data_IF_039613026737
#
_entry.id   IF_039613026737
#
_cell.length_a   1.000
_cell.length_b   1.000
_cell.length_c   1.000
_cell.angle_alpha   90.00
_cell.angle_beta   90.00
_cell.angle_gamma   90.00
#
_symmetry.space_group_name_H-M   'P 1'
#
loop_
_entity.id
_entity.type
_entity.pdbx_description
1 polymer ?
#
# COMPACT_ATOMS: atom_id res chain seq x y z
N UNK A 1 5.00 7.00 -5.80
CA UNK A 1 3.87 6.26 -5.63
C UNK A 1 4.60 5.07 -4.75
N UNK A 2 4.02 3.83 -4.03
CA UNK A 2 4.26 3.00 -2.84
C UNK A 2 4.90 2.36 -3.55
N UNK A 3 6.55 1.46 -2.57
CA UNK A 3 7.53 0.91 -3.29
C UNK A 3 6.95 -0.66 -2.53
N UNK A 4 5.70 -1.19 -2.01
CA UNK A 4 5.06 -1.66 -2.07
C UNK A 4 3.65 -2.25 -1.28
N UNK A 5 2.26 -2.73 -1.64
CA UNK A 5 1.50 -2.97 -0.80
C UNK A 5 0.47 -4.35 -0.51
N UNK A 6 0.86 -3.91 1.13
CA UNK A 6 0.77 -5.47 1.39
C UNK A 6 -0.41 -5.64 1.78
N UNK A 7 -1.54 -6.58 1.24
CA UNK A 7 -2.75 -6.61 1.61
C UNK A 7 -3.24 -7.85 2.89
N UNK A 8 -3.84 -7.92 3.94
CA UNK A 8 -4.07 -8.15 5.44
C UNK A 8 -5.51 -8.42 5.67
N UNK A 9 -6.50 -9.57 5.68
CA UNK A 9 -7.53 -10.12 6.19
C UNK A 9 -7.53 -9.97 7.90
N UNK A 10 -8.85 -10.65 8.63
CA UNK A 10 -8.76 -10.13 9.78
C UNK A 10 -10.27 -10.88 9.69
N UNK A 11 -10.79 -11.98 10.64
CA UNK A 11 -11.87 -11.91 11.49
C UNK A 11 -12.37 -11.02 12.79
N UNK A 12 -11.10 -10.46 13.25
CA UNK A 12 -11.64 -9.91 15.15
C UNK A 12 -10.67 -8.60 14.73
N UNK A 13 -10.20 -8.09 13.54
CA UNK A 13 -9.80 -6.41 13.25
C UNK A 13 -8.32 -6.45 14.58
N UNK A 14 -7.83 -7.45 15.14
CA UNK A 14 -6.80 -7.24 16.11
C UNK A 14 -5.74 -8.53 15.34
N UNK A 15 -5.95 -9.28 14.79
CA UNK A 15 -5.56 -10.44 14.33
C UNK A 15 -5.34 -10.47 13.01
N UNK A 16 -4.23 -9.88 12.40
CA UNK A 16 -4.03 -10.07 10.84
C UNK A 16 -3.28 -11.14 10.36
N UNK A 17 -3.93 -11.27 9.10
CA UNK A 17 -3.12 -12.31 8.22
C UNK A 17 -2.87 -11.47 6.52
N UNK A 18 -1.39 -11.80 6.06
CA UNK A 18 -1.45 -11.17 5.43
C UNK A 18 -1.28 -12.40 4.36
N UNK A 19 -2.33 -11.83 3.03
CA UNK A 19 -2.88 -12.00 2.49
C UNK A 19 -2.05 -11.99 0.57
N UNK A 20 -1.41 -10.90 0.68
CA UNK A 20 -0.50 -11.25 -0.59
C UNK A 20 0.48 -9.69 -0.22
N UNK A 21 1.49 -9.29 -1.06
CA UNK A 21 2.18 -8.26 -1.17
C UNK A 21 2.73 -7.71 -2.62
N UNK A 22 2.09 -6.92 -3.23
CA UNK A 22 2.45 -6.27 -4.89
C UNK A 22 3.84 -5.51 -4.51
N UNK A 23 4.63 -5.92 -5.10
CA UNK A 23 5.76 -5.00 -5.10
C UNK A 23 5.65 -3.92 -6.29
N UNK A 24 6.00 -2.91 -6.19
CA UNK A 24 5.73 -1.39 -7.39
C UNK A 24 7.30 -1.81 -8.33
N UNK A 25 7.21 -2.13 -9.79
CA UNK A 25 8.20 -2.39 -11.00
C UNK A 25 8.43 -1.19 -11.31
N UNK A 26 7.73 -0.18 -10.85
CA UNK A 26 8.05 1.49 -11.27
C UNK A 26 9.43 2.04 -11.12
N UNK A 27 10.51 2.26 -11.77
CA UNK A 27 11.75 2.53 -11.02
C UNK A 27 11.46 4.09 -9.90
N UNK A 28 12.12 4.18 -8.96
CA UNK A 28 11.75 5.30 -8.50
C UNK A 28 12.37 6.64 -8.86
N UNK A 29 13.34 6.59 -9.74
CA UNK A 29 13.51 7.82 -10.37
C UNK A 29 12.48 7.98 -11.75
N UNK A 30 11.59 7.33 -11.83
CA UNK A 30 10.29 7.53 -12.73
C UNK A 30 9.64 8.60 -12.30
N UNK A 31 10.27 10.21 -12.95
CA UNK A 31 9.33 11.12 -12.99
C UNK A 31 7.59 11.07 -13.35
N UNK A 32 7.31 10.21 -14.48
CA UNK A 32 6.12 10.35 -15.45
C UNK A 32 5.32 10.92 -14.08
N UNK A 33 3.91 11.47 -14.73
CA UNK A 33 2.83 11.08 -13.92
C UNK A 33 1.77 10.25 -14.75
N UNK A 34 1.70 9.17 -13.35
CA UNK A 34 1.17 8.03 -14.34
C UNK A 34 0.53 7.53 -12.80
N UNK A 35 -0.72 6.76 -12.93
CA UNK A 35 -1.62 5.81 -12.25
C UNK A 35 -1.59 4.54 -12.30
N UNK A 36 -1.61 3.69 -11.16
CA UNK A 36 -1.14 2.19 -11.53
C UNK A 36 -2.17 1.42 -10.37
N UNK A 37 -2.74 0.66 -10.73
CA UNK A 37 -3.37 -0.51 -9.92
C UNK A 37 -2.58 -1.48 -9.33
N UNK A 38 -3.01 -1.40 -8.11
CA UNK A 38 -2.52 -2.53 -6.87
C UNK A 38 -3.39 -3.29 -6.63
N UNK A 39 -3.34 -4.21 -7.57
CA UNK A 39 -4.50 -5.46 -7.37
C UNK A 39 -3.86 -6.45 -7.07
N UNK A 40 -4.93 -7.65 -6.13
CA UNK A 40 -4.11 -8.93 -5.89
C UNK A 40 -5.76 -9.88 -5.95
N UNK A 41 -5.56 -11.21 -6.49
CA UNK A 41 -6.38 -12.22 -6.98
C UNK A 41 -5.94 -13.12 -5.14
N UNK A 42 -6.83 -13.16 -4.87
CA UNK A 42 -6.65 -14.24 -3.28
C UNK A 42 -7.18 -15.21 -3.52
N UNK A 43 -7.58 -16.15 -2.64
CA UNK A 43 -8.01 -17.48 -2.79
C UNK A 43 -9.09 -16.72 -2.18
N UNK A 44 -10.32 -17.28 -2.10
CA UNK A 44 -11.29 -16.73 -1.58
C UNK A 44 -11.58 -17.20 0.12
N UNK A 45 -11.39 -15.84 1.19
CA UNK A 45 -11.12 -15.94 2.34
C UNK A 45 -11.92 -15.05 2.76
N UNK A 46 -12.89 -15.69 4.09
CA UNK A 46 -13.93 -15.28 5.20
C UNK A 46 -13.20 -13.74 5.69
N UNK A 47 -13.48 -12.90 5.83
CA UNK A 47 -13.16 -12.04 6.44
C UNK A 47 -13.98 -10.79 6.82
N UNK A 48 -13.50 -10.05 7.75
CA UNK A 48 -14.74 -8.73 8.68
C UNK A 48 -13.96 -7.54 8.31
N UNK A 49 -12.47 -7.47 7.95
CA UNK A 49 -11.77 -6.57 8.19
C UNK A 49 -10.54 -6.84 6.98
N UNK A 50 -10.53 -5.87 6.20
CA UNK A 50 -9.18 -6.01 5.44
C UNK A 50 -8.36 -4.53 5.52
N UNK A 51 -7.09 -4.77 5.72
CA UNK A 51 -6.15 -3.60 6.01
C UNK A 51 -5.33 -3.98 4.93
N UNK A 52 -4.99 -2.61 4.16
CA UNK A 52 -4.30 -2.17 2.98
C UNK A 52 -3.28 -1.50 3.28
N UNK A 53 -1.95 -2.13 3.66
CA UNK A 53 -0.76 -1.54 3.88
C UNK A 53 0.16 -0.63 2.87
N UNK A 54 0.29 0.25 1.99
CA UNK A 54 1.28 0.91 1.46
C UNK A 54 2.68 1.19 2.01
N UNK A 55 3.18 0.95 1.60
CA UNK A 55 4.62 1.37 2.33
C UNK A 55 5.50 1.88 1.10
N UNK A 56 6.05 3.53 1.96
CA UNK A 56 6.99 4.43 1.30
C UNK A 56 8.28 4.18 1.31
N UNK A 57 9.43 4.38 0.39
CA UNK A 57 10.94 4.54 0.80
C UNK A 57 11.27 5.87 0.86
N UNK A 58 11.35 6.11 2.28
CA UNK A 58 11.73 7.45 2.59
C UNK A 58 11.95 7.77 3.84
N UNK A 59 13.06 8.87 4.82
CA UNK A 59 13.31 8.76 6.23
C UNK A 59 12.60 9.67 6.13
N UNK A 60 11.43 9.53 6.83
CA UNK A 60 10.27 10.72 7.76
C UNK A 60 11.95 11.42 8.89
N UNK A 61 12.75 12.24 8.52
CA UNK A 61 13.53 13.20 9.49
C UNK A 61 13.10 13.86 10.74
N UNK A 62 12.51 13.40 11.89
CA UNK A 62 11.91 14.61 12.49
C UNK A 62 12.71 15.82 13.24
N UNK A 63 12.05 16.80 12.69
CA UNK A 63 12.73 18.19 12.93
C UNK A 63 12.92 19.42 11.64
N UNK A 64 12.25 18.80 10.77
CA UNK A 64 12.19 19.76 9.39
C UNK A 64 10.64 20.29 9.18
N UNK A 65 9.74 21.22 8.95
CA UNK A 65 8.61 21.46 8.77
C UNK A 65 8.12 20.80 7.54
N UNK A 66 8.49 20.30 6.74
CA UNK A 66 7.72 19.74 5.58
C UNK A 66 9.16 18.10 5.70
N UNK A 67 8.38 17.62 5.52
CA UNK A 67 8.95 16.20 4.67
C UNK A 67 8.97 16.21 3.38
N UNK A 68 10.67 15.89 2.98
CA UNK A 68 10.85 16.13 1.50
C UNK A 68 10.75 14.94 0.98
N UNK A 69 9.76 14.95 0.72
CA UNK A 69 9.30 13.97 -0.80
C UNK A 69 9.08 12.47 -0.55
N UNK A 70 8.12 11.96 0.12
CA UNK A 70 7.11 10.62 0.06
C UNK A 70 6.07 10.94 0.48
N UNK A 71 4.92 11.47 -0.94
CA UNK A 71 3.55 11.32 0.03
C UNK A 71 3.23 10.67 -1.22
N UNK A 72 2.26 9.54 -1.17
CA UNK A 72 1.47 8.77 -2.20
C UNK A 72 -0.16 9.31 -2.32
N UNK A 73 -0.60 9.51 -3.23
CA UNK A 73 -2.23 9.72 -3.16
C UNK A 73 -2.86 8.63 -3.52
N UNK A 74 -3.89 8.38 -3.09
CA UNK A 74 -4.88 7.10 -2.86
C UNK A 74 -6.19 7.79 -3.56
N UNK A 75 -7.11 7.37 -4.71
CA UNK A 75 -8.27 7.38 -4.96
C UNK A 75 -8.69 6.82 -4.33
N UNK A 76 -8.90 5.30 -4.71
CA UNK A 76 -10.05 4.47 -4.11
C UNK A 76 -9.44 2.98 -3.73
N UNK A 77 -10.22 2.39 -2.51
CA UNK A 77 -9.76 1.60 -2.43
C UNK A 77 -11.06 0.67 -2.28
N UNK A 78 -10.90 -0.72 -3.75
CA UNK A 78 -12.22 -1.43 -3.52
C UNK A 78 -12.04 -2.58 -3.43
N UNK A 79 -13.00 -3.92 -2.74
CA UNK A 79 -13.40 -5.07 -2.40
C UNK A 79 -14.20 -5.46 -3.32
N UNK A 80 -13.92 -7.04 -3.96
CA UNK A 80 -15.60 -7.37 -4.86
C UNK A 80 -15.25 -8.56 -4.83
#
# INVERSE_FOLDING_TARGET
MPKKVEYYASMNGKDFILLKTIDNDIDPKDEKVQIKDFSAEILPTEAQYIKVKPTISGNFRSGIREPEGSLYFIDEISAK
#
